data_IF_331770452473
#
_entry.id   IF_331770452473
#
_cell.length_a   1.000
_cell.length_b   1.000
_cell.length_c   1.000
_cell.angle_alpha   90.00
_cell.angle_beta   90.00
_cell.angle_gamma   90.00
#
_symmetry.space_group_name_H-M   'P 1'
#
loop_
_entity.id
_entity.type
_entity.pdbx_description
1 polymer ?
#
# COMPACT_ATOMS: atom_id res chain seq x y z
N UNK A 1 -27.94 34.42 -76.91
CA UNK A 1 -26.98 34.77 -76.10
C UNK A 1 -26.73 33.00 -74.91
N UNK A 2 -25.97 32.55 -75.37
CA UNK A 2 -25.92 31.54 -74.62
C UNK A 2 -25.23 31.52 -73.16
N UNK A 3 -25.89 30.97 -72.02
CA UNK A 3 -25.37 30.59 -70.40
C UNK A 3 -24.67 29.64 -70.44
N UNK A 4 -23.43 29.75 -70.36
CA UNK A 4 -22.26 28.41 -70.10
C UNK A 4 -22.84 28.25 -68.16
N UNK A 5 -23.14 26.89 -68.14
CA UNK A 5 -23.32 26.50 -67.14
C UNK A 5 -21.51 26.01 -66.31
N UNK A 6 -20.91 26.22 -65.84
CA UNK A 6 -19.33 25.82 -65.26
C UNK A 6 -19.85 24.28 -63.82
N UNK A 7 -19.74 23.31 -64.12
CA UNK A 7 -20.27 22.32 -63.57
C UNK A 7 -18.99 21.93 -62.67
N UNK A 8 -18.69 22.53 -61.39
CA UNK A 8 -17.18 21.90 -60.34
C UNK A 8 -17.69 20.84 -59.90
N UNK A 9 -16.81 19.68 -60.07
CA UNK A 9 -16.78 18.16 -59.51
C UNK A 9 -15.80 18.21 -58.03
N UNK A 10 -16.72 18.33 -57.07
CA UNK A 10 -15.82 18.13 -55.88
C UNK A 10 -15.75 16.49 -55.56
N UNK A 11 -14.03 16.28 -55.66
CA UNK A 11 -13.58 14.80 -55.30
C UNK A 11 -13.62 14.92 -54.13
N UNK A 12 -14.13 14.03 -53.30
CA UNK A 12 -14.16 13.86 -51.90
C UNK A 12 -13.29 13.05 -51.54
N UNK A 13 -12.43 13.23 -51.18
CA UNK A 13 -11.04 11.88 -50.58
C UNK A 13 -12.02 11.65 -49.08
N UNK A 14 -12.43 10.73 -49.34
CA UNK A 14 -12.53 10.06 -48.22
C UNK A 14 -10.84 9.30 -47.53
N UNK A 15 -10.39 9.88 -46.24
CA UNK A 15 -9.59 9.41 -46.04
C UNK A 15 -10.09 8.79 -44.57
N UNK A 16 -9.32 7.41 -44.89
CA UNK A 16 -10.18 5.93 -44.22
C UNK A 16 -8.74 6.15 -43.15
N UNK A 17 -8.86 7.57 -41.89
CA UNK A 17 -8.38 6.89 -40.51
C UNK A 17 -8.68 5.70 -40.55
N UNK A 18 -7.82 4.66 -41.09
CA UNK A 18 -6.98 3.68 -39.78
C UNK A 18 -6.65 3.89 -38.61
N UNK A 19 -7.85 4.15 -37.74
CA UNK A 19 -7.63 4.10 -35.92
C UNK A 19 -6.52 2.86 -35.98
N UNK A 20 -5.22 3.21 -35.72
CA UNK A 20 -3.96 2.26 -34.96
C UNK A 20 -4.86 2.25 -33.37
N UNK A 21 -5.55 0.72 -33.41
CA UNK A 21 -5.47 0.61 -31.96
C UNK A 21 -4.28 0.04 -31.44
N UNK A 22 -3.62 1.04 -30.64
CA UNK A 22 -2.08 0.54 -29.55
C UNK A 22 -2.95 0.30 -28.80
N UNK A 23 -2.60 -1.69 -29.03
CA UNK A 23 -3.05 -2.63 -28.04
C UNK A 23 -2.10 -2.33 -27.29
N UNK A 24 -2.17 -1.26 -26.23
CA UNK A 24 -2.17 -0.76 -24.91
C UNK A 24 -2.49 -2.55 -23.67
N UNK A 25 -1.24 -2.85 -23.29
CA UNK A 25 -1.71 -3.91 -22.35
C UNK A 25 -2.58 -3.87 -21.82
N UNK A 26 -3.92 -4.44 -22.05
CA UNK A 26 -4.85 -3.91 -20.53
C UNK A 26 -4.64 -4.39 -19.16
N UNK A 27 -3.97 -4.08 -18.35
CA UNK A 27 -3.71 -4.06 -17.07
C UNK A 27 -4.78 -4.59 -16.22
N UNK A 28 -4.48 -5.95 -15.57
CA UNK A 28 -5.23 -6.63 -14.83
C UNK A 28 -4.82 -6.97 -13.42
N UNK A 29 -5.73 -6.84 -12.63
CA UNK A 29 -6.03 -7.23 -10.83
C UNK A 29 -5.39 -8.75 -10.69
N UNK A 30 -5.34 -9.26 -9.91
CA UNK A 30 -5.34 -10.89 -9.61
C UNK A 30 -6.50 -11.48 -9.20
N UNK A 31 -7.35 -10.67 -9.20
CA UNK A 31 -9.11 -10.42 -9.21
C UNK A 31 -9.69 -10.83 -10.69
N UNK A 32 -9.23 -9.91 -11.51
CA UNK A 32 -9.29 -9.82 -13.21
C UNK A 32 -8.98 -10.89 -13.45
N UNK A 33 -7.91 -11.46 -13.21
CA UNK A 33 -7.22 -13.05 -13.62
C UNK A 33 -8.33 -14.11 -13.18
N UNK A 34 -8.24 -14.18 -11.90
CA UNK A 34 -9.18 -15.07 -11.74
C UNK A 34 -10.48 -15.05 -12.49
N UNK A 35 -11.13 -13.70 -12.55
CA UNK A 35 -12.75 -14.08 -13.06
C UNK A 35 -12.16 -13.88 -14.66
N UNK A 36 -10.96 -14.13 -15.03
CA UNK A 36 -10.77 -14.65 -16.90
C UNK A 36 -10.95 -16.04 -16.64
N UNK A 37 -10.66 -16.80 -15.42
CA UNK A 37 -10.62 -18.23 -15.82
C UNK A 37 -12.17 -18.35 -15.08
N UNK A 38 -12.62 -17.64 -14.86
CA UNK A 38 -14.65 -17.92 -14.70
C UNK A 38 -14.19 -18.62 -13.31
N UNK A 39 -13.27 -18.13 -12.18
CA UNK A 39 -12.99 -18.57 -11.08
C UNK A 39 -12.72 -19.86 -10.83
N UNK A 40 -12.59 -20.93 -11.90
CA UNK A 40 -12.51 -22.11 -11.77
C UNK A 40 -11.82 -22.96 -10.32
N UNK A 41 -10.86 -22.08 -10.14
CA UNK A 41 -9.84 -22.55 -8.86
C UNK A 41 -10.53 -22.45 -7.97
N UNK A 42 -11.88 -21.81 -7.37
CA UNK A 42 -12.24 -21.98 -6.61
C UNK A 42 -13.69 -22.45 -6.02
N UNK A 43 -14.30 -23.44 -7.56
CA UNK A 43 -15.59 -23.42 -7.99
C UNK A 43 -15.67 -25.00 -7.06
N UNK A 44 -16.60 -25.37 -6.64
CA UNK A 44 -16.87 -26.25 -5.23
C UNK A 44 -16.23 -26.20 -3.85
N UNK A 45 -15.15 -25.26 -3.78
CA UNK A 45 -14.66 -24.75 -2.51
C UNK A 45 -15.45 -23.95 -1.73
N UNK A 46 -15.27 -24.46 -0.76
CA UNK A 46 -16.20 -23.52 0.73
C UNK A 46 -14.93 -22.26 0.98
N UNK A 47 -15.00 -20.91 0.47
CA UNK A 47 -14.01 -19.87 0.51
C UNK A 47 -14.29 -19.08 1.92
N UNK A 48 -13.28 -18.62 2.49
CA UNK A 48 -13.53 -17.67 3.50
C UNK A 48 -12.53 -16.35 2.37
N UNK A 49 -12.94 -15.19 2.51
CA UNK A 49 -12.29 -13.84 2.01
C UNK A 49 -11.31 -12.91 2.85
N UNK A 50 -10.35 -12.55 3.14
CA UNK A 50 -9.83 -11.70 3.91
C UNK A 50 -9.90 -10.26 2.96
N UNK A 51 -10.61 -9.44 3.19
CA UNK A 51 -10.74 -8.14 2.30
C UNK A 51 -11.39 -6.81 3.41
N UNK A 52 -10.85 -5.90 2.81
CA UNK A 52 -11.32 -4.65 3.45
C UNK A 52 -12.10 -3.45 1.73
N UNK A 53 -12.59 -1.97 1.74
CA UNK A 53 -13.03 -1.31 0.48
C UNK A 53 -12.09 -1.50 -0.04
N UNK A 54 -10.75 -1.63 -0.31
CA UNK A 54 -10.12 -1.90 -1.26
C UNK A 54 -9.80 -3.46 -1.84
N UNK A 55 -10.03 -4.05 -1.87
CA UNK A 55 -10.50 -5.22 -2.43
C UNK A 55 -11.56 -5.51 -3.34
N UNK A 56 -11.08 -4.34 -4.57
CA UNK A 56 -11.84 -4.56 -5.67
C UNK A 56 -11.48 -4.95 -6.73
N UNK A 57 -11.88 -4.93 -7.72
CA UNK A 57 -11.44 -5.40 -9.15
C UNK A 57 -11.22 -4.05 -10.05
N UNK A 58 -11.01 -4.42 -11.10
CA UNK A 58 -10.30 -3.42 -12.19
C UNK A 58 -10.93 -2.48 -12.29
N UNK A 59 -12.60 -2.53 -12.23
CA UNK A 59 -13.43 -1.52 -12.46
C UNK A 59 -14.42 -1.35 -11.17
N UNK A 60 -13.63 -1.63 -9.81
CA UNK A 60 -13.82 -1.15 -8.43
C UNK A 60 -15.31 -1.75 -8.39
N UNK A 61 -15.38 -2.91 -8.41
CA UNK A 61 -16.88 -3.84 -7.97
C UNK A 61 -15.99 -4.67 -7.13
N UNK A 62 -16.41 -4.50 -5.51
CA UNK A 62 -15.99 -5.31 -4.73
C UNK A 62 -15.66 -6.81 -4.84
N UNK A 63 -14.48 -7.58 -4.51
CA UNK A 63 -14.12 -8.54 -4.86
C UNK A 63 -14.76 -9.56 -4.04
N UNK A 64 -15.54 -9.26 -2.44
CA UNK A 64 -16.87 -10.25 -2.19
C UNK A 64 -18.11 -10.57 -3.00
N UNK A 65 -18.35 -9.42 -3.65
CA UNK A 65 -19.51 -9.76 -4.41
C UNK A 65 -19.25 -10.39 -5.91
N UNK A 66 -17.94 -10.75 -6.24
CA UNK A 66 -17.20 -11.10 -7.80
C UNK A 66 -17.50 -12.77 -6.92
N UNK A 67 -16.72 -12.64 -5.67
CA UNK A 67 -16.88 -14.15 -5.21
C UNK A 67 -18.62 -14.46 -4.66
N UNK A 68 -19.48 -13.49 -4.06
CA UNK A 68 -20.35 -14.05 -3.80
C UNK A 68 -21.34 -14.35 -5.23
N UNK A 69 -21.34 -13.66 -5.88
CA UNK A 69 -21.65 -14.14 -7.76
C UNK A 69 -21.72 -15.55 -8.62
N UNK A 70 -20.33 -15.77 -8.11
CA UNK A 70 -19.31 -16.34 -8.97
C UNK A 70 -19.89 -18.22 -8.19
N UNK A 71 -19.47 -18.38 -6.89
CA UNK A 71 -19.61 -19.33 -5.77
C UNK A 71 -20.66 -19.52 -5.33
N UNK A 72 -21.84 -18.49 -5.11
CA UNK A 72 -23.29 -18.45 -4.67
C UNK A 72 -22.34 -18.99 -2.84
N UNK A 73 -23.68 -19.85 -2.47
CA UNK A 73 -23.15 -19.92 -0.73
C UNK A 73 -21.94 -20.21 -0.21
N UNK A 74 -21.23 -21.06 -1.35
CA UNK A 74 -19.73 -21.50 -1.01
C UNK A 74 -18.97 -20.39 -0.45
N UNK A 75 -19.29 -19.27 -0.80
CA UNK A 75 -18.60 -17.66 -0.22
C UNK A 75 -19.00 -17.63 1.19
N UNK A 76 -18.38 -18.31 2.40
CA UNK A 76 -18.58 -18.66 3.81
C UNK A 76 -18.24 -17.67 4.87
N UNK A 77 -17.53 -17.07 4.54
CA UNK A 77 -17.31 -16.26 5.39
C UNK A 77 -16.38 -15.17 5.09
N UNK A 78 -16.51 -13.66 5.43
CA UNK A 78 -15.31 -12.03 4.99
C UNK A 78 -14.75 -12.18 6.51
N UNK A 79 -13.08 -11.70 6.18
CA UNK A 79 -12.84 -10.95 7.03
C UNK A 79 -12.08 -10.01 7.64
N UNK A 80 -12.17 -9.26 7.99
CA UNK A 80 -11.43 -7.86 7.87
C UNK A 80 -10.20 -7.84 8.74
N UNK A 81 -9.39 -7.10 7.78
CA UNK A 81 -8.46 -6.49 8.50
C UNK A 81 -7.86 -5.25 9.17
N UNK A 82 -6.97 -4.97 10.18
CA UNK A 82 -7.13 -3.18 10.31
C UNK A 82 -8.40 -2.25 10.01
N UNK A 83 -9.06 -1.37 10.49
CA UNK A 83 -10.45 -1.20 10.06
C UNK A 83 -11.61 -1.33 9.57
N UNK A 84 -11.22 -3.27 9.50
CA UNK A 84 -12.76 -3.86 9.06
C UNK A 84 -12.94 -3.54 7.42
N UNK A 85 -13.71 -5.13 7.51
CA UNK A 85 -14.32 -5.00 5.83
C UNK A 85 -14.76 -3.93 5.39
N UNK A 86 -15.68 -3.12 6.32
CA UNK A 86 -15.94 -1.83 5.59
C UNK A 86 -15.36 -0.57 5.94
N UNK A 87 -14.34 -0.75 6.20
CA UNK A 87 -12.93 0.08 6.72
C UNK A 87 -13.38 1.49 7.70
N UNK A 88 -14.58 1.51 8.25
CA UNK A 88 -15.16 2.26 9.52
C UNK A 88 -14.69 2.35 10.48
N UNK A 89 -13.57 1.66 10.76
CA UNK A 89 -12.82 2.13 12.03
C UNK A 89 -11.62 2.68 12.03
N UNK A 90 -11.21 3.79 12.93
CA UNK A 90 -9.92 4.71 12.73
C UNK A 90 -8.59 3.64 12.84
N UNK A 91 -7.30 4.17 11.80
CA UNK A 91 -6.19 3.59 12.31
C UNK A 91 -5.99 3.36 14.23
N UNK A 92 -5.32 2.23 14.39
CA UNK A 92 -4.80 1.69 15.57
C UNK A 92 -5.79 1.18 16.86
N UNK A 93 -7.12 1.52 16.67
CA UNK A 93 -8.20 1.20 17.29
C UNK A 93 -8.60 -0.37 17.31
N UNK A 94 -8.86 -0.64 18.47
CA UNK A 94 -9.48 -2.17 18.15
C UNK A 94 -10.92 -2.31 17.76
N UNK A 95 -10.81 -3.27 16.28
CA UNK A 95 -12.06 -3.69 15.51
C UNK A 95 -13.08 -4.37 16.45
N UNK A 96 -13.13 -4.02 17.38
CA UNK A 96 -14.48 -4.23 18.66
C UNK A 96 -15.34 -4.79 17.69
N UNK A 97 -16.15 -5.93 17.10
CA UNK A 97 -17.18 -6.78 16.95
C UNK A 97 -17.79 -5.61 15.92
N UNK A 98 -17.52 -5.50 14.36
CA UNK A 98 -18.49 -5.90 13.39
C UNK A 98 -19.52 -6.80 14.12
N UNK A 99 -20.35 -5.97 14.37
CA UNK A 99 -21.77 -6.96 15.61
C UNK A 99 -21.97 -8.21 15.28
N UNK A 100 -20.97 -8.57 14.08
CA UNK A 100 -21.72 -9.82 13.66
C UNK A 100 -20.60 -10.69 13.00
N UNK A 101 -19.80 -11.12 14.42
CA UNK A 101 -18.85 -12.49 14.00
C UNK A 101 -19.20 -13.09 15.74
N UNK A 102 -19.85 -12.49 16.31
CA UNK A 102 -20.07 -12.87 17.75
C UNK A 102 -21.38 -13.54 18.20
N UNK A 103 -20.75 -14.63 19.22
CA UNK A 103 -21.88 -15.77 19.63
C UNK A 103 -22.45 -15.20 20.78
N UNK A 104 -23.52 -14.05 20.63
CA UNK A 104 -23.49 -13.14 21.31
C UNK A 104 -24.71 -13.50 22.49
N UNK A 105 -25.46 -14.91 21.97
CA UNK A 105 -26.25 -15.03 22.75
C UNK A 105 -25.48 -16.44 23.66
N UNK A 106 -24.16 -16.66 23.41
CA UNK A 106 -24.16 -17.86 24.13
C UNK A 106 -24.78 -19.31 23.38
N UNK A 107 -24.94 -19.30 21.96
CA UNK A 107 -26.24 -20.57 21.51
C UNK A 107 -25.01 -21.09 20.51
N UNK A 108 -23.98 -20.32 20.24
CA UNK A 108 -23.14 -21.37 19.18
C UNK A 108 -23.41 -21.18 17.60
N UNK A 109 -24.46 -20.25 17.90
CA UNK A 109 -24.36 -19.08 16.40
C UNK A 109 -23.96 -17.66 15.96
N UNK A 110 -23.16 -18.05 14.91
CA UNK A 110 -22.37 -16.82 14.46
C UNK A 110 -23.43 -15.91 13.86
N UNK A 111 -23.72 -15.07 13.73
CA UNK A 111 -24.23 -13.61 13.27
C UNK A 111 -23.98 -13.39 11.89
N UNK A 112 -24.83 -13.29 10.89
CA UNK A 112 -24.57 -13.07 9.60
C UNK A 112 -24.60 -11.63 9.22
N UNK A 113 -23.74 -11.03 8.86
CA UNK A 113 -23.69 -9.52 8.48
C UNK A 113 -24.96 -9.12 7.67
N UNK A 114 -25.82 -8.21 7.70
CA UNK A 114 -27.13 -7.80 7.47
C UNK A 114 -27.17 -7.56 5.78
N UNK A 115 -25.99 -7.30 5.65
CA UNK A 115 -25.61 -6.29 4.27
C UNK A 115 -25.57 -7.53 3.12
N UNK A 116 -24.11 -8.51 3.60
CA UNK A 116 -23.94 -9.23 2.59
C UNK A 116 -24.41 -10.50 3.54
N UNK A 117 -24.97 -11.03 4.12
CA UNK A 117 -25.78 -12.20 4.11
C UNK A 117 -24.64 -13.51 4.89
N UNK A 118 -23.50 -12.77 5.07
CA UNK A 118 -22.03 -13.55 4.91
C UNK A 118 -21.47 -13.83 6.53
N UNK A 119 -21.05 -14.63 7.18
CA UNK A 119 -19.96 -14.18 8.54
C UNK A 119 -19.28 -13.80 8.23
N UNK A 120 -18.88 -12.24 9.31
CA UNK A 120 -17.52 -11.53 9.11
C UNK A 120 -16.92 -11.54 10.39
N UNK A 121 -15.90 -11.83 10.36
CA UNK A 121 -14.75 -11.84 11.61
C UNK A 121 -13.68 -10.69 11.53
N UNK A 122 -13.19 -10.28 12.80
CA UNK A 122 -12.49 -9.34 12.97
C UNK A 122 -11.22 -9.76 13.37
N UNK A 123 -10.38 -9.64 12.30
CA UNK A 123 -8.86 -10.03 12.54
C UNK A 123 -7.77 -9.03 13.00
N UNK A 124 -8.89 -7.50 13.77
CA UNK A 124 -7.94 -6.51 14.31
C UNK A 124 -8.56 -6.12 15.42
N UNK A 125 -8.53 -7.18 16.30
CA UNK A 125 -9.92 -6.82 18.20
C UNK A 125 -9.05 -8.00 19.27
N UNK A 126 -9.73 -8.96 19.39
CA UNK A 126 -9.25 -9.71 20.63
C UNK A 126 -7.81 -10.63 20.01
N UNK A 127 -8.62 -10.84 18.77
CA UNK A 127 -7.29 -11.43 17.82
C UNK A 127 -6.69 -11.26 16.75
N UNK A 128 -5.59 -11.16 15.79
CA UNK A 128 -4.88 -10.59 15.09
C UNK A 128 -4.46 -11.81 13.86
N UNK A 129 -5.22 -13.48 14.38
CA UNK A 129 -4.55 -14.33 13.73
C UNK A 129 -5.98 -15.31 13.42
N UNK A 130 -6.27 -15.89 12.43
CA UNK A 130 -7.61 -16.22 12.83
C UNK A 130 -7.53 -17.43 13.48
N UNK A 131 -8.81 -17.83 14.38
CA UNK A 131 -8.81 -18.84 15.14
C UNK A 131 -9.21 -19.92 14.14
N UNK A 132 -9.23 -21.03 14.97
CA UNK A 132 -9.65 -22.59 14.53
C UNK A 132 -10.70 -22.36 14.05
N UNK A 133 -11.82 -21.63 14.69
CA UNK A 133 -13.48 -21.78 14.57
C UNK A 133 -13.77 -20.71 13.79
N UNK A 134 -12.95 -19.46 13.41
CA UNK A 134 -13.58 -18.56 12.88
C UNK A 134 -12.80 -19.49 11.30
N UNK A 135 -12.53 -20.46 10.70
CA UNK A 135 -11.89 -21.50 10.31
C UNK A 135 -12.93 -22.47 9.64
N UNK A 136 -13.67 -22.52 10.82
CA UNK A 136 -15.23 -23.69 10.54
C UNK A 136 -15.27 -23.99 9.38
N UNK A 137 -15.45 -24.90 8.58
CA UNK A 137 -15.95 -25.09 7.10
C UNK A 137 -15.48 -24.03 6.11
N UNK A 138 -14.18 -23.40 5.82
CA UNK A 138 -13.66 -23.28 5.44
C UNK A 138 -12.07 -23.91 4.70
N UNK A 139 -12.06 -24.24 3.09
CA UNK A 139 -11.37 -25.16 2.81
C UNK A 139 -10.26 -23.92 1.99
N UNK A 140 -10.25 -23.07 1.39
CA UNK A 140 -9.49 -21.78 1.12
C UNK A 140 -9.48 -20.75 1.31
N UNK A 141 -9.16 -20.02 1.96
CA UNK A 141 -8.35 -18.52 2.18
C UNK A 141 -8.02 -17.93 1.08
N UNK A 142 -8.99 -16.61 1.03
CA UNK A 142 -8.57 -16.07 -0.52
C UNK A 142 -8.07 -14.61 0.33
N UNK A 143 -7.24 -14.31 -0.17
CA UNK A 143 -6.41 -12.81 0.35
C UNK A 143 -6.52 -11.77 -0.47
N UNK A 144 -6.83 -10.45 -0.26
CA UNK A 144 -7.07 -9.27 -1.63
C UNK A 144 -7.65 -8.44 -0.49
N UNK A 145 -6.03 -7.68 -0.66
CA UNK A 145 -6.16 -6.39 -0.33
C UNK A 145 -5.01 -5.48 -0.69
N UNK A 146 -5.70 -4.12 -0.86
CA UNK A 146 -4.48 -3.31 -1.67
C UNK A 146 -3.53 -2.92 -0.14
N UNK A 147 -1.80 -3.26 -0.36
CA UNK A 147 -1.28 -2.99 0.69
C UNK A 147 -0.41 -1.61 -0.09
N UNK A 148 0.13 -1.00 0.73
CA UNK A 148 1.10 0.58 0.63
C UNK A 148 2.68 0.38 0.28
N UNK A 149 3.40 -0.68 0.44
CA UNK A 149 4.48 -1.17 -0.02
C UNK A 149 5.41 -1.03 1.19
N UNK A 150 4.59 -0.46 2.54
CA UNK A 150 5.63 -0.49 3.34
C UNK A 150 5.57 -1.54 4.71
N UNK A 151 6.71 -1.70 5.13
CA UNK A 151 7.07 -2.59 6.58
C UNK A 151 5.62 -2.27 7.56
N UNK A 152 5.77 -1.17 7.81
CA UNK A 152 5.11 -1.45 8.83
C UNK A 152 3.22 -0.93 8.82
N UNK A 153 3.02 -0.93 7.39
CA UNK A 153 1.49 -1.76 7.28
C UNK A 153 1.22 -2.35 7.63
N UNK A 154 0.03 -2.66 8.03
CA UNK A 154 -0.73 -4.17 8.93
C UNK A 154 -1.05 -4.93 7.98
N UNK A 155 -1.65 -4.83 6.88
CA UNK A 155 -1.74 -6.10 6.17
C UNK A 155 -0.61 -6.90 5.93
N UNK A 156 0.72 -6.94 5.99
CA UNK A 156 1.57 -7.80 5.28
C UNK A 156 1.51 -8.39 6.76
N UNK A 157 1.61 -8.04 7.57
CA UNK A 157 1.16 -9.05 9.09
C UNK A 157 -0.03 -9.80 9.62
N UNK A 158 -1.29 -9.42 8.92
CA UNK A 158 -2.61 -9.57 8.66
C UNK A 158 -2.11 -11.00 7.45
N UNK A 159 -1.41 -11.04 6.66
CA UNK A 159 -1.37 -11.76 5.58
C UNK A 159 -0.53 -12.92 6.38
N UNK A 160 0.38 -12.60 6.97
CA UNK A 160 1.50 -14.20 7.65
C UNK A 160 0.36 -14.98 8.50
N UNK A 161 -0.18 -14.27 9.16
CA UNK A 161 -0.86 -14.55 10.38
C UNK A 161 -2.27 -15.20 9.78
N UNK A 162 -2.67 -15.01 9.02
CA UNK A 162 -3.15 -16.03 7.44
C UNK A 162 -3.19 -16.93 7.22
N UNK A 163 -2.09 -17.06 6.65
CA UNK A 163 -1.13 -17.97 6.25
C UNK A 163 -0.89 -19.08 7.57
N UNK A 164 -0.36 -18.61 8.52
CA UNK A 164 -0.26 -19.31 9.55
C UNK A 164 -1.50 -20.46 9.71
N UNK A 165 -2.65 -19.38 10.21
CA UNK A 165 -3.46 -20.32 11.27
C UNK A 165 -3.97 -21.08 9.76
N UNK A 166 -4.21 -20.99 8.22
CA UNK A 166 -4.46 -21.58 7.22
C UNK A 166 -3.90 -23.15 7.14
N UNK A 167 -2.38 -22.85 7.43
CA UNK A 167 -1.19 -23.84 7.61
C UNK A 167 -1.27 -24.92 8.92
N UNK A 168 -1.83 -24.27 10.36
CA UNK A 168 -2.49 -25.01 11.05
C UNK A 168 -3.66 -25.78 10.77
N UNK A 169 -4.81 -25.29 10.44
CA UNK A 169 -5.86 -25.97 9.56
C UNK A 169 -5.57 -26.59 8.74
N UNK A 170 -4.32 -26.96 7.95
CA UNK A 170 -4.77 -27.86 6.60
C UNK A 170 -4.74 -27.23 5.36
N UNK A 171 -5.54 -25.77 5.13
CA UNK A 171 -6.40 -25.83 4.15
C UNK A 171 -5.34 -24.69 3.24
N UNK A 172 -6.12 -24.26 2.11
CA UNK A 172 -4.96 -23.78 1.15
C UNK A 172 -5.10 -22.04 1.55
N UNK A 173 -4.07 -20.90 1.06
CA UNK A 173 -3.96 -19.45 0.86
C UNK A 173 -4.36 -19.32 -0.66
N UNK A 174 -4.93 -18.65 -1.20
CA UNK A 174 -4.89 -18.20 -2.73
C UNK A 174 -4.84 -16.66 -2.15
N UNK A 175 -3.62 -15.79 -2.53
CA UNK A 175 -3.53 -14.21 -2.89
C UNK A 175 -3.62 -13.74 -4.55
N UNK A 176 -5.03 -13.09 -4.18
CA UNK A 176 -4.89 -12.55 -5.48
C UNK A 176 -4.42 -10.81 -5.51
N UNK A 177 -3.02 -11.03 -6.42
CA UNK A 177 -1.63 -10.17 -6.34
C UNK A 177 -2.54 -8.85 -7.11
N UNK A 178 -1.25 -7.89 -6.11
CA UNK A 178 -2.05 -6.66 -6.39
C UNK A 178 -0.22 -5.39 -6.70
N UNK A 179 -0.50 -4.42 -7.22
CA UNK A 179 0.92 -3.26 -7.55
C UNK A 179 0.93 -2.79 -5.94
N UNK A 180 2.06 -3.03 -5.80
CA UNK A 180 3.22 -2.07 -5.23
C UNK A 180 2.98 -0.80 -5.50
N UNK A 181 2.19 -0.01 -4.74
CA UNK A 181 2.02 1.84 -5.35
C UNK A 181 3.04 2.58 -4.99
N UNK A 182 4.22 1.92 -4.65
CA UNK A 182 5.62 2.18 -4.54
C UNK A 182 6.76 2.29 -5.37
N UNK A 183 5.91 1.38 -6.80
CA UNK A 183 6.84 -0.03 -7.30
C UNK A 183 7.70 -0.85 -6.66
N UNK A 184 8.11 -1.97 -7.24
CA UNK A 184 8.78 -2.86 -6.62
C UNK A 184 10.35 -3.04 -6.77
N UNK A 185 11.07 -1.80 -7.36
CA UNK A 185 12.23 -1.22 -7.82
C UNK A 185 12.76 -0.33 -6.29
N UNK A 186 11.50 0.27 -5.57
CA UNK A 186 11.67 0.94 -4.97
C UNK A 186 12.44 -0.14 -3.17
N UNK A 187 13.57 -0.15 -3.06
CA UNK A 187 13.76 -0.42 -1.99
C UNK A 187 14.82 0.19 -0.94
N UNK A 188 13.97 0.37 0.51
CA UNK A 188 14.73 1.84 1.13
C UNK A 188 14.53 1.28 2.88
N UNK A 189 15.06 2.16 3.39
CA UNK A 189 15.32 2.37 5.20
C UNK A 189 15.22 1.28 5.47
N UNK A 190 15.37 1.28 7.37
CA UNK A 190 16.19 0.09 7.74
C UNK A 190 16.04 -1.44 7.73
N UNK A 191 16.66 -2.02 7.66
CA UNK A 191 16.52 -3.85 7.80
C UNK A 191 17.16 -4.00 9.57
N UNK A 192 16.61 -3.59 10.25
CA UNK A 192 17.43 -4.19 11.91
C UNK A 192 17.92 -5.53 11.73
N UNK A 193 19.06 -6.17 12.60
CA UNK A 193 19.39 -7.47 12.49
C UNK A 193 20.30 -7.42 14.61
N UNK A 194 19.90 -8.62 14.88
CA UNK A 194 20.70 -8.48 15.76
C UNK A 194 19.72 -8.46 17.33
N UNK A 195 20.24 -8.58 18.11
CA UNK A 195 19.64 -8.67 19.74
C UNK A 195 18.64 -7.29 19.72
N UNK A 196 19.22 -6.16 19.05
CA UNK A 196 18.56 -4.65 19.53
C UNK A 196 17.04 -4.95 18.57
N UNK A 197 16.92 -6.07 17.77
CA UNK A 197 15.42 -6.28 16.98
C UNK A 197 14.39 -5.70 18.07
N UNK A 198 12.76 -5.07 17.83
CA UNK A 198 11.72 -5.29 18.37
C UNK A 198 11.01 -6.27 17.65
N UNK A 199 10.75 -7.17 17.63
CA UNK A 199 9.30 -7.81 17.07
C UNK A 199 7.93 -7.34 17.17
N UNK A 200 7.07 -6.68 16.24
CA UNK A 200 6.02 -6.20 16.34
C UNK A 200 5.10 -6.13 15.33
N UNK A 201 3.90 -5.81 15.82
CA UNK A 201 2.66 -6.20 14.57
C UNK A 201 3.07 -5.31 13.56
N UNK A 202 3.70 -4.58 13.66
CA UNK A 202 3.81 -3.55 12.94
C UNK A 202 5.35 -3.45 12.17
N UNK A 203 6.06 -4.89 12.55
CA UNK A 203 7.08 -4.70 12.08
C UNK A 203 7.51 -6.25 12.28
N UNK A 204 6.79 -7.12 11.93
CA UNK A 204 6.94 -8.61 11.76
C UNK A 204 8.35 -9.38 11.36
N UNK A 205 8.26 -8.54 9.80
CA UNK A 205 9.42 -9.65 9.47
C UNK A 205 10.79 -8.77 8.92
N UNK A 206 11.67 -9.53 9.22
CA UNK A 206 13.20 -9.17 8.51
C UNK A 206 13.25 -8.50 7.16
N UNK A 207 12.35 -7.43 6.73
CA UNK A 207 11.98 -6.92 5.40
C UNK A 207 13.14 -5.35 5.85
N UNK A 208 13.06 -4.75 4.49
CA UNK A 208 13.50 -3.30 4.70
C UNK A 208 12.23 -2.63 5.01
N UNK A 209 12.24 -1.47 5.52
CA UNK A 209 10.72 -0.63 6.05
C UNK A 209 10.38 -0.46 4.36
N UNK A 210 10.95 -0.39 3.51
CA UNK A 210 10.15 -0.46 1.65
C UNK A 210 11.17 -1.64 1.14
N UNK A 211 10.14 -2.60 1.44
CA UNK A 211 10.25 -3.75 1.06
C UNK A 211 10.37 -4.07 -0.72
N UNK A 212 9.87 -3.52 -1.45
CA UNK A 212 10.01 -3.67 -3.05
C UNK A 212 9.28 -4.61 -3.76
N UNK A 213 8.05 -5.64 -3.36
CA UNK A 213 7.77 -6.58 -3.36
C UNK A 213 6.36 -6.34 -3.67
N UNK A 214 5.17 -7.40 -4.73
CA UNK A 214 4.02 -7.03 -4.47
C UNK A 214 3.80 -7.52 -3.69
N UNK A 215 2.15 -7.97 -3.32
CA UNK A 215 1.93 -8.51 -2.04
C UNK A 215 1.85 -10.40 -2.31
N UNK A 216 1.40 -10.40 -3.50
CA UNK A 216 1.97 -12.11 -4.38
C UNK A 216 2.98 -12.62 -4.14
N UNK A 217 4.22 -11.67 -4.15
CA UNK A 217 5.49 -12.25 -4.51
C UNK A 217 6.25 -12.17 -2.83
N UNK A 218 5.36 -10.82 -1.91
CA UNK A 218 5.90 -11.30 -0.11
C UNK A 218 5.10 -12.30 0.15
N UNK A 219 3.95 -12.84 0.21
CA UNK A 219 3.26 -14.09 0.56
C UNK A 219 4.18 -15.11 -0.29
N UNK A 220 4.73 -15.37 -0.91
CA UNK A 220 5.64 -16.38 -1.37
C UNK A 220 7.13 -16.61 -0.75
N UNK A 221 7.49 -15.44 -0.11
CA UNK A 221 8.70 -15.25 0.94
C UNK A 221 8.69 -15.47 2.02
N UNK A 222 7.10 -15.22 2.86
CA UNK A 222 6.47 -15.27 3.88
C UNK A 222 6.32 -16.70 3.96
N UNK A 223 5.97 -17.70 3.00
CA UNK A 223 5.66 -19.19 2.90
C UNK A 223 6.88 -19.70 2.75
N UNK A 224 8.25 -19.49 2.39
CA UNK A 224 9.20 -20.09 2.30
C UNK A 224 10.21 -19.75 3.58
N UNK A 225 10.36 -18.79 3.85
CA UNK A 225 11.35 -18.07 4.43
C UNK A 225 10.97 -17.59 5.75
N UNK A 226 9.85 -17.20 6.43
CA UNK A 226 8.93 -16.91 7.57
C UNK A 226 8.48 -17.81 8.46
N UNK A 227 7.46 -18.73 7.46
CA UNK A 227 6.71 -19.74 8.50
C UNK A 227 7.51 -20.83 8.60
N UNK A 228 7.13 -21.42 9.84
CA UNK A 228 8.03 -22.70 10.18
C UNK A 228 7.43 -24.05 9.00
N UNK A 229 6.30 -23.84 8.99
CA UNK A 229 5.95 -25.13 7.98
C UNK A 229 5.51 -23.99 6.84
N UNK A 230 5.29 -24.11 5.15
CA UNK A 230 4.95 -23.64 4.29
C UNK A 230 3.46 -24.63 4.47
N UNK A 231 2.22 -23.44 3.98
CA UNK A 231 0.92 -23.47 3.50
C UNK A 231 0.83 -23.77 2.08
N UNK A 232 -0.14 -24.35 1.93
CA UNK A 232 -0.50 -24.62 0.58
C UNK A 232 -1.00 -23.44 -0.38
N UNK A 233 0.07 -22.58 -0.98
CA UNK A 233 -0.35 -21.03 -1.71
C UNK A 233 -0.15 -20.94 -2.97
N UNK A 234 -1.22 -20.31 -3.46
CA UNK A 234 -1.31 -20.06 -4.90
C UNK A 234 -1.11 -18.31 -5.11
N UNK A 235 -0.73 -18.20 -5.84
CA UNK A 235 -0.87 -16.72 -6.23
C UNK A 235 -1.06 -17.02 -7.11
N UNK A 236 -2.68 -15.84 -7.79
CA UNK A 236 -2.77 -15.34 -8.84
C UNK A 236 -2.28 -14.31 -9.19
N UNK A 237 -1.57 -13.95 -10.35
CA UNK A 237 -0.81 -13.03 -10.65
C UNK A 237 -1.47 -12.15 -11.61
N UNK A 238 -1.23 -10.95 -11.67
CA UNK A 238 -1.60 -9.63 -12.38
C UNK A 238 -0.77 -10.10 -13.68
N UNK A 239 -1.96 -9.17 -14.41
CA UNK A 239 -1.19 -9.16 -16.02
C UNK A 239 -1.29 -7.76 -16.48
N UNK A 240 0.30 -7.26 -16.90
CA UNK A 240 0.83 -6.01 -17.64
C UNK A 240 1.25 -5.15 -16.35
N UNK A 241 1.54 -5.89 -15.28
CA UNK A 241 2.31 -5.53 -14.53
C UNK A 241 4.06 -5.78 -14.46
N UNK A 242 4.95 -4.59 -14.41
CA UNK A 242 6.32 -4.57 -14.12
C UNK A 242 7.22 -4.15 -12.99
N UNK A 243 8.44 -4.64 -12.70
CA UNK A 243 9.01 -3.74 -11.74
C UNK A 243 8.82 -2.66 -11.74
N UNK A 244 9.71 -1.54 -13.05
CA UNK A 244 8.89 -0.53 -12.72
C UNK A 244 8.35 0.38 -13.04
N UNK A 245 6.36 -0.29 -12.64
CA UNK A 245 5.40 0.36 -12.97
C UNK A 245 5.52 0.85 -10.90
N UNK A 246 5.00 2.18 -11.05
CA UNK A 246 3.75 2.48 -9.75
C UNK A 246 2.49 2.37 -9.92
N UNK A 247 1.32 2.44 -9.25
CA UNK A 247 0.12 2.41 -9.18
C UNK A 247 -0.15 3.40 -9.95
N UNK A 248 0.37 4.85 -10.27
CA UNK A 248 -0.10 5.80 -11.46
C UNK A 248 -0.19 4.75 -12.99
N UNK A 249 0.95 4.36 -13.61
CA UNK A 249 0.86 3.32 -14.21
C UNK A 249 -0.01 2.94 -14.94
N UNK A 250 -0.40 2.06 -13.75
CA UNK A 250 -1.87 0.93 -14.09
C UNK A 250 -2.80 1.50 -14.74
N UNK A 251 -3.31 3.01 -15.01
CA UNK A 251 -4.35 3.59 -14.69
C UNK A 251 -5.76 3.40 -14.26
N UNK A 252 -5.30 2.73 -12.96
CA UNK A 252 -6.46 2.41 -12.03
C UNK A 252 -7.01 3.18 -11.20
N UNK A 253 -8.21 3.73 -10.66
CA UNK A 253 -8.90 4.76 -9.79
C UNK A 253 -8.39 3.83 -8.44
N UNK A 254 -7.87 4.61 -7.73
CA UNK A 254 -7.41 4.44 -5.82
C UNK A 254 -8.23 4.34 -5.23
N UNK A 255 -8.30 2.76 -4.53
CA UNK A 255 -9.09 2.84 -3.84
C UNK A 255 -9.08 3.17 -2.19
N UNK A 256 -9.21 3.75 -1.15
CA UNK A 256 -8.69 4.38 0.14
C UNK A 256 -8.70 2.68 0.64
N UNK A 257 -7.60 2.47 1.17
CA UNK A 257 -6.80 1.02 1.90
C UNK A 257 -7.16 1.56 3.06
N UNK A 258 -7.24 2.47 3.90
CA UNK A 258 -7.10 3.30 5.23
C UNK A 258 -7.88 4.58 5.37
N UNK A 259 -8.36 5.25 6.12
CA UNK A 259 -8.62 6.60 6.17
C UNK A 259 -7.94 7.44 5.84
N UNK A 260 -6.07 7.41 6.12
CA UNK A 260 -5.45 7.93 6.37
C UNK A 260 -4.40 8.20 5.16
N UNK A 261 -4.62 6.94 3.88
CA UNK A 261 -4.48 6.60 2.66
C UNK A 261 -5.21 6.48 1.22
N UNK A 262 -6.24 8.17 1.59
CA UNK A 262 -7.05 8.14 0.85
C UNK A 262 -6.87 8.47 -0.82
N UNK A 263 -5.42 8.34 -1.11
CA UNK A 263 -5.27 8.33 -2.73
C UNK A 263 -3.93 8.04 -2.14
N UNK A 264 -2.96 7.68 -3.33
CA UNK A 264 -1.88 6.91 -3.99
C UNK A 264 -0.59 8.08 -3.41
N UNK A 265 -0.77 8.99 -2.93
CA UNK A 265 0.68 10.00 -2.94
C UNK A 265 0.27 10.10 -1.04
N UNK A 266 -0.72 9.78 -0.89
CA UNK A 266 -0.41 9.66 0.80
C UNK A 266 0.70 8.18 0.88
N UNK A 267 0.16 7.35 0.12
CA UNK A 267 1.18 5.78 0.61
C UNK A 267 2.72 6.38 -0.02
N UNK A 268 3.36 6.92 -0.52
CA UNK A 268 4.90 7.99 -0.49
C UNK A 268 4.70 9.04 0.30
N UNK A 269 4.01 9.57 1.06
CA UNK A 269 3.44 10.29 2.15
C UNK A 269 4.08 9.48 3.39
N UNK A 270 3.09 8.30 2.97
CA UNK A 270 3.48 7.82 4.62
C UNK A 270 4.98 7.09 4.74
N UNK A 271 5.77 6.73 3.85
CA UNK A 271 7.23 6.54 4.02
C UNK A 271 8.32 7.75 4.17
N UNK A 272 8.12 9.13 3.99
CA UNK A 272 8.73 10.01 3.81
C UNK A 272 8.22 10.30 5.23
N UNK A 273 7.06 10.47 5.48
CA UNK A 273 6.57 11.23 7.09
C UNK A 273 6.18 10.57 8.15
N UNK A 274 6.06 9.12 8.09
CA UNK A 274 5.25 8.19 8.96
C UNK A 274 6.04 8.48 10.12
N UNK A 275 7.33 8.17 10.63
CA UNK A 275 7.71 8.61 11.72
C UNK A 275 7.29 9.65 12.67
N UNK A 276 7.68 11.09 11.70
CA UNK A 276 6.91 11.58 12.44
C UNK A 276 5.85 11.91 13.86
N UNK A 277 5.29 11.55 13.49
CA UNK A 277 3.95 11.07 14.04
C UNK A 277 4.02 10.63 15.54
N UNK A 278 5.07 9.81 15.86
CA UNK A 278 5.50 9.32 16.74
C UNK A 278 6.60 9.94 17.68
N UNK A 279 6.97 10.96 17.28
CA UNK A 279 7.95 11.90 17.64
C UNK A 279 7.22 13.30 18.26
N UNK A 280 5.94 13.42 18.21
CA UNK A 280 4.67 14.39 18.36
C UNK A 280 4.83 15.43 17.31
N UNK A 281 5.40 15.11 16.28
CA UNK A 281 5.39 16.07 15.12
C UNK A 281 4.42 15.47 14.21
N UNK A 282 2.93 16.68 14.07
CA UNK A 282 2.43 16.73 13.13
C UNK A 282 2.44 16.21 11.46
N UNK A 283 2.35 14.98 11.24
CA UNK A 283 2.35 14.15 9.65
C UNK A 283 0.92 14.39 8.93
N UNK A 284 -0.05 15.43 9.39
CA UNK A 284 -0.99 15.46 8.78
C UNK A 284 -2.21 14.54 9.05
N UNK A 285 -1.70 13.03 9.73
CA UNK A 285 -2.51 12.31 9.73
C UNK A 285 -3.55 12.53 10.97
N UNK A 286 -4.79 11.87 10.68
CA UNK A 286 -5.94 12.44 12.04
C UNK A 286 -6.87 11.57 12.31
N UNK A 287 -7.48 11.11 13.30
CA UNK A 287 -8.63 9.67 13.14
C UNK A 287 -9.53 9.62 12.25
N UNK A 288 -9.95 10.95 11.81
CA UNK A 288 -10.90 10.73 10.62
C UNK A 288 -10.72 10.58 8.94
N UNK A 289 -9.10 10.81 8.93
CA UNK A 289 -8.27 10.59 7.53
C UNK A 289 -8.85 11.56 6.86
N UNK A 290 -9.46 12.87 7.27
CA UNK A 290 -9.85 14.17 6.27
C UNK A 290 -8.88 15.03 5.88
N UNK A 291 -8.60 15.44 4.55
CA UNK A 291 -7.54 16.75 4.75
C UNK A 291 -7.44 17.90 5.72
N UNK A 292 -6.43 18.44 5.87
CA UNK A 292 -6.45 19.60 6.59
C UNK A 292 -6.23 20.62 5.57
N UNK A 293 -6.91 21.89 5.57
CA UNK A 293 -6.46 23.59 5.38
C UNK A 293 -5.41 24.18 5.54
N UNK A 294 -4.73 24.29 4.97
CA UNK A 294 -3.90 25.45 5.03
C UNK A 294 -4.29 26.87 5.60
N UNK A 295 -3.60 27.59 6.13
CA UNK A 295 -3.79 29.33 6.25
C UNK A 295 -3.72 30.46 5.37
N UNK A 296 -3.22 29.31 4.07
CA UNK A 296 -3.54 30.13 3.02
C UNK A 296 -4.82 29.27 2.11
N UNK A 297 -5.22 28.58 2.76
CA UNK A 297 -6.55 27.75 1.62
C UNK A 297 -6.18 27.07 1.06
N UNK A 298 -4.83 26.07 0.78
CA UNK A 298 -4.47 25.19 0.35
C UNK A 298 -4.94 24.11 1.17
N UNK A 299 -4.99 22.86 0.42
CA UNK A 299 -5.62 21.37 1.44
C UNK A 299 -4.37 19.85 1.13
N UNK A 300 -4.34 20.04 2.53
CA UNK A 300 -2.85 19.04 2.06
C UNK A 300 -4.26 17.86 2.30
N UNK A 301 -3.20 16.30 2.07
CA UNK A 301 -3.40 15.35 2.41
C UNK A 301 -3.06 14.41 3.53
N UNK A 302 -3.57 13.63 4.09
CA UNK A 302 -2.43 12.78 5.43
C UNK A 302 -1.43 12.51 4.86
N UNK A 303 -0.29 12.98 5.77
CA UNK A 303 1.30 12.56 5.46
C UNK A 303 2.11 13.10 4.41
N UNK A 304 1.25 14.28 3.89
CA UNK A 304 1.92 15.58 2.81
C UNK A 304 2.66 16.31 3.44
N UNK A 305 2.61 16.13 5.42
CA UNK A 305 3.70 17.13 5.84
C UNK A 305 4.25 16.57 6.87
N UNK A 306 5.12 17.29 7.16
CA UNK A 306 5.73 17.38 8.51
C UNK A 306 5.96 18.53 9.80
N UNK A 307 5.35 19.12 10.43
CA UNK A 307 5.23 20.47 11.19
C UNK A 307 4.94 20.60 12.68
N UNK A 308 5.42 21.91 13.05
CA UNK A 308 5.72 21.39 14.28
C UNK A 308 5.21 23.30 14.73
N UNK A 309 4.64 23.39 16.24
CA UNK A 309 4.79 24.63 16.65
C UNK A 309 5.94 25.35 16.70
N UNK A 310 6.25 26.82 16.64
CA UNK A 310 7.43 27.43 16.94
C UNK A 310 8.48 27.44 15.58
N UNK A 311 7.73 26.46 15.06
CA UNK A 311 9.31 26.16 13.77
C UNK A 311 9.26 27.67 12.54
N UNK A 312 9.93 27.73 12.33
CA UNK A 312 10.59 28.55 11.04
C UNK A 312 10.14 27.49 10.00
N UNK A 313 9.40 27.54 9.40
CA UNK A 313 9.34 26.94 8.18
C UNK A 313 9.85 26.87 6.53
N UNK A 314 10.26 28.12 6.67
CA UNK A 314 10.97 28.67 5.75
C UNK A 314 12.25 28.15 5.42
N UNK A 315 13.12 28.37 6.49
CA UNK A 315 14.07 27.52 7.00
C UNK A 315 14.03 25.89 7.19
N UNK A 316 13.42 25.87 7.16
CA UNK A 316 13.08 24.12 7.29
C UNK A 316 12.95 23.48 6.35
N UNK A 317 12.48 24.63 5.20
CA UNK A 317 12.06 23.68 3.60
C UNK A 317 13.42 24.27 2.82
N UNK A 318 14.53 24.95 3.20
CA UNK A 318 15.18 25.66 2.83
C UNK A 318 16.48 24.13 2.85
N UNK A 319 16.62 24.18 4.19
CA UNK A 319 17.36 23.12 4.70
C UNK A 319 17.09 21.87 4.01
N UNK A 320 15.98 21.32 3.70
CA UNK A 320 15.62 19.69 3.55
C UNK A 320 15.90 20.28 2.31
N UNK A 321 15.64 21.23 1.06
CA UNK A 321 15.66 20.96 -0.54
C UNK A 321 17.67 21.01 -0.29
N UNK A 322 18.49 21.65 0.64
CA UNK A 322 20.25 21.25 0.26
C UNK A 322 20.27 19.91 0.64
N UNK A 323 19.21 19.29 1.22
CA UNK A 323 20.34 17.96 1.56
C UNK A 323 19.82 16.91 0.26
N UNK A 324 19.09 17.77 -0.85
CA UNK A 324 19.45 17.12 -2.40
C UNK A 324 17.92 15.72 -2.15
N UNK A 325 17.38 15.57 -1.89
CA UNK A 325 16.26 14.68 -2.46
C UNK A 325 15.56 14.99 -3.88
N UNK A 326 16.28 14.19 -4.55
CA UNK A 326 15.98 14.36 -6.18
C UNK A 326 14.68 13.76 -6.62
N UNK A 327 13.40 14.64 -6.89
CA UNK A 327 12.33 14.09 -7.38
C UNK A 327 11.35 14.66 -6.12
N UNK A 328 11.94 14.78 -5.14
CA UNK A 328 11.26 15.99 -3.92
C UNK A 328 10.95 17.32 -3.51
N UNK A 329 10.10 17.77 -4.04
CA UNK A 329 9.79 19.24 -3.09
C UNK A 329 9.47 19.45 -1.84
N UNK A 330 10.00 20.41 -1.10
CA UNK A 330 9.73 21.31 -0.08
C UNK A 330 9.28 22.10 0.20
N UNK A 331 7.76 22.43 0.59
CA UNK A 331 7.20 24.40 -0.05
C UNK A 331 6.75 24.25 1.85
N UNK A 332 7.00 25.74 2.63
CA UNK A 332 6.52 26.03 3.58
C UNK A 332 4.95 25.62 4.17
N UNK A 333 4.97 25.29 4.75
CA UNK A 333 3.12 25.34 5.05
C UNK A 333 2.28 25.95 6.48
N UNK A 334 1.63 25.95 6.95
CA UNK A 334 1.35 26.17 7.92
C UNK A 334 -0.43 26.04 7.97
N UNK A 335 -1.09 25.46 9.44
CA UNK A 335 -2.17 25.40 9.92
C UNK A 335 -2.83 25.47 11.01
N UNK A 336 -3.82 25.21 11.77
CA UNK A 336 -4.53 24.90 12.94
C UNK A 336 -5.15 23.85 12.78
N UNK A 337 -4.75 23.02 13.42
CA UNK A 337 -5.61 21.41 13.89
C UNK A 337 -6.90 21.64 14.22
N UNK A 338 -7.69 21.25 13.31
CA UNK A 338 -9.46 20.98 13.68
C UNK A 338 -9.43 20.53 15.16
N UNK A 339 -8.67 19.46 15.44
CA UNK A 339 -8.81 18.11 16.87
C UNK A 339 -7.51 17.92 17.56
N UNK A 340 -7.61 17.57 18.78
CA UNK A 340 -6.64 17.11 19.11
C UNK A 340 -5.88 18.26 20.25
N UNK A 341 -4.78 18.21 21.21
CA UNK A 341 -4.03 18.27 21.97
C UNK A 341 -3.22 19.90 21.00
N UNK A 342 -3.46 19.85 20.08
CA UNK A 342 -3.04 21.07 19.57
C UNK A 342 -4.23 21.94 18.46
N UNK A 343 -5.39 21.53 18.95
CA UNK A 343 -6.32 22.66 18.19
C UNK A 343 -5.97 24.31 18.54
N UNK A 344 -5.82 24.46 17.24
CA UNK A 344 -6.25 26.26 17.54
C UNK A 344 -4.73 26.27 17.52
N UNK A 345 -3.32 26.07 17.94
CA UNK A 345 -2.48 26.55 17.98
C UNK A 345 -2.00 26.07 16.11
N UNK A 346 -0.97 27.20 16.09
CA UNK A 346 -0.93 27.87 14.33
C UNK A 346 0.59 26.15 14.38
N UNK A 347 0.40 25.55 13.18
CA UNK A 347 1.82 24.31 13.38
C UNK A 347 2.38 24.95 12.25
N UNK A 348 3.42 24.65 12.16
CA UNK A 348 4.35 25.42 10.72
C UNK A 348 5.40 24.06 10.64
N UNK A 349 5.78 23.78 9.23
CA UNK A 349 6.43 23.03 9.04
C UNK A 349 6.98 22.90 7.25
N UNK A 350 7.30 21.58 6.86
CA UNK A 350 7.25 21.27 5.23
C UNK A 350 6.11 20.37 4.67
N UNK A 351 5.70 21.10 3.82
CA UNK A 351 4.94 20.13 2.98
C UNK A 351 5.61 19.71 1.78
N UNK A 352 5.72 17.78 1.46
CA UNK A 352 6.52 17.04 1.13
C UNK A 352 5.59 16.49 0.03
N UNK A 353 5.99 16.70 -1.30
CA UNK A 353 5.36 16.37 -2.24
C UNK A 353 6.94 15.45 -3.02
N UNK A 354 6.59 14.22 -3.65
CA UNK A 354 7.28 13.32 -3.86
C UNK A 354 6.79 12.98 -5.68
N UNK A 355 7.49 12.69 -6.37
CA UNK A 355 7.29 12.24 -7.43
C UNK A 355 6.98 11.03 -7.80
N UNK A 356 6.25 9.77 -8.21
CA UNK A 356 6.02 8.69 -7.90
C UNK A 356 7.22 7.83 -8.22
N UNK A 357 8.12 8.12 -8.97
CA UNK A 357 9.25 7.76 -9.48
C UNK A 357 10.46 8.04 -9.10
N UNK A 358 10.14 9.05 -7.97
CA UNK A 358 11.27 10.10 -7.85
C UNK A 358 12.74 8.93 -7.04
N UNK A 359 13.72 9.47 -7.54
CA UNK A 359 14.88 8.41 -7.03
C UNK A 359 15.41 8.75 -5.82
N UNK A 360 15.24 9.82 -4.68
CA UNK A 360 15.38 9.73 -3.52
C UNK A 360 14.74 8.91 -2.66
N UNK A 361 15.73 8.54 -2.11
CA UNK A 361 14.71 7.71 -0.39
C UNK A 361 13.95 8.06 0.59
N UNK A 362 12.73 8.07 0.30
CA UNK A 362 12.10 8.58 0.84
C UNK A 362 11.66 8.23 2.35
N UNK A 363 12.40 7.26 2.54
CA UNK A 363 12.29 6.92 4.12
C UNK A 363 13.59 7.65 4.70
N UNK A 364 14.44 8.47 4.34
CA UNK A 364 15.73 9.32 4.56
C UNK A 364 14.98 10.61 5.15
N UNK A 365 14.01 11.33 4.62
CA UNK A 365 13.01 12.09 4.61
C UNK A 365 13.08 12.59 6.11
N UNK A 366 12.92 11.73 6.98
CA UNK A 366 12.15 11.02 8.11
C UNK A 366 13.62 11.76 9.28
N UNK A 367 14.46 10.89 8.96
CA UNK A 367 15.77 11.42 9.51
C UNK A 367 16.50 12.59 9.06
N UNK A 368 16.39 13.27 8.14
CA UNK A 368 16.74 14.54 7.99
C UNK A 368 16.28 15.47 8.12
N UNK A 369 14.55 15.30 8.30
CA UNK A 369 13.38 16.06 9.03
C UNK A 369 13.66 16.35 10.84
N UNK A 370 13.80 15.12 11.06
CA UNK A 370 14.19 14.91 12.38
C UNK A 370 15.48 15.48 13.09
N UNK A 371 16.52 15.57 12.09
CA UNK A 371 17.97 16.26 13.03
C UNK A 371 17.38 18.01 12.67
N UNK A 372 17.05 18.37 11.32
CA UNK A 372 16.83 19.54 11.00
C UNK A 372 15.97 20.05 12.43
N UNK A 373 14.91 19.62 12.52
CA UNK A 373 13.92 19.80 13.65
C UNK A 373 14.68 20.13 14.97
N UNK A 374 15.28 18.91 15.50
CA UNK A 374 16.37 19.45 16.31
C UNK A 374 17.45 20.26 16.67
N UNK A 375 17.96 21.14 15.66
CA UNK A 375 18.99 22.09 15.46
C UNK A 375 17.99 23.41 15.36
N UNK A 376 16.44 23.13 14.87
CA UNK A 376 15.58 24.80 14.83
C UNK A 376 14.90 24.52 16.25
N UNK A 377 15.23 23.70 16.71
CA UNK A 377 13.99 23.88 18.36
C UNK A 377 15.10 23.05 19.31
N UNK A 378 16.05 23.49 19.56
CA UNK A 378 17.47 22.72 20.35
C UNK A 378 16.50 22.19 21.86
N UNK A 379 16.03 23.31 22.25
CA UNK A 379 14.97 23.11 23.94
C UNK A 379 13.85 21.86 23.75
N UNK A 380 13.27 21.19 23.03
CA UNK A 380 12.52 19.79 22.52
C UNK A 380 13.40 18.56 22.41
N UNK A 381 12.64 18.15 23.68
CA UNK A 381 13.03 16.75 23.56
C UNK A 381 11.97 15.62 22.70
N UNK A 382 12.42 15.46 21.54
CA UNK A 382 11.72 14.04 20.49
C UNK A 382 11.23 12.92 21.20
N UNK A 383 12.13 12.33 22.15
CA UNK A 383 11.96 11.35 22.77
C UNK A 383 11.32 11.35 24.28
N UNK A 384 10.81 12.51 24.59
CA UNK A 384 9.93 12.73 26.01
C UNK A 384 8.89 11.46 26.48
N UNK A 385 8.39 11.31 25.85
CA UNK A 385 6.90 10.19 25.67
C UNK A 385 7.15 9.16 25.53
N UNK A 386 7.25 8.21 26.91
CA UNK A 386 7.43 7.01 26.64
C UNK A 386 6.56 6.37 25.38
N UNK A 387 5.18 6.58 25.44
CA UNK A 387 4.67 5.67 24.22
C UNK A 387 4.79 5.44 22.79
N UNK A 388 5.15 7.23 22.44
CA UNK A 388 5.65 7.51 21.63
C UNK A 388 6.88 6.98 21.03
N UNK A 389 7.66 6.94 22.45
CA UNK A 389 9.32 6.06 21.48
C UNK A 389 9.43 4.61 21.64
N UNK A 390 8.48 4.29 21.94
CA UNK A 390 8.01 3.03 22.40
C UNK A 390 7.65 2.81 20.33
N UNK A 391 6.79 2.87 20.47
CA UNK A 391 6.35 3.26 18.89
C UNK A 391 7.09 3.61 17.52
N UNK A 392 7.78 4.71 17.70
CA UNK A 392 8.94 4.93 16.75
C UNK A 392 10.23 3.28 16.63
N UNK A 393 10.23 3.12 17.93
CA UNK A 393 11.14 2.23 17.86
C UNK A 393 10.68 1.01 17.30
N UNK A 394 9.42 0.32 17.49
CA UNK A 394 8.43 -0.48 16.74
C UNK A 394 8.83 -0.31 14.94
N UNK A 395 8.42 0.92 14.79
CA UNK A 395 8.51 1.53 13.29
C UNK A 395 9.99 1.31 12.43
N UNK A 396 10.59 1.09 13.58
CA UNK A 396 12.04 1.58 12.96
C UNK A 396 12.54 -0.23 13.19
N UNK A 397 11.65 -1.39 13.86
CA UNK A 397 12.28 -2.58 14.86
C UNK A 397 13.24 -2.81 14.80
N UNK A 398 13.66 -1.40 15.61
CA UNK A 398 14.82 -1.39 16.58
C UNK A 398 15.10 -0.27 17.38
N UNK A 399 15.68 -0.37 18.82
CA UNK A 399 16.06 0.86 19.29
C UNK A 399 17.36 1.62 18.60
N UNK A 400 18.15 0.86 17.99
CA UNK A 400 19.27 1.19 17.41
C UNK A 400 19.26 3.21 16.86
N UNK A 401 18.31 3.08 15.73
CA UNK A 401 17.76 4.30 15.00
C UNK A 401 17.66 5.24 16.03
N UNK A 402 17.45 5.10 17.11
CA UNK A 402 16.79 5.90 18.21
C UNK A 402 18.18 6.59 19.35
N UNK A 403 18.81 5.31 19.27
CA UNK A 403 20.37 5.75 20.01
C UNK A 403 21.14 6.41 18.95
N UNK A 404 21.56 6.13 18.02
CA UNK A 404 22.16 6.84 17.02
C UNK A 404 21.74 8.46 17.04
N UNK A 405 20.39 8.95 17.26
CA UNK A 405 19.62 10.42 17.35
C UNK A 405 20.17 10.67 18.48
N UNK A 406 20.22 10.06 19.67
CA UNK A 406 20.37 10.32 20.61
C UNK A 406 21.76 10.91 21.10
N UNK A 407 22.77 9.81 20.65
CA UNK A 407 24.04 10.14 20.17
C UNK A 407 24.75 11.28 19.34
N UNK A 408 23.48 11.96 18.53
CA UNK A 408 24.25 13.07 17.81
C UNK A 408 24.28 12.05 16.77
N UNK A 409 24.04 11.33 16.05
CA UNK A 409 25.10 11.08 15.02
C UNK A 409 23.81 11.87 14.05
N UNK A 410 24.65 11.84 12.51
CA UNK A 410 23.92 12.83 11.54
C UNK A 410 22.91 12.15 10.64
N UNK A 411 21.98 12.79 10.12
CA UNK A 411 20.71 11.59 9.57
C UNK A 411 21.52 11.28 8.26
N UNK A 412 22.52 11.36 7.33
CA UNK A 412 23.52 10.81 6.23
C UNK A 412 24.20 9.70 6.87
N UNK A 413 24.62 9.88 8.69
CA UNK A 413 25.40 8.44 8.74
C UNK A 413 24.43 7.55 9.55
N UNK A 414 22.94 8.01 9.69
CA UNK A 414 22.49 7.34 9.99
C UNK A 414 21.62 6.14 8.77
N UNK A 415 21.58 6.76 7.68
CA UNK A 415 21.02 6.24 6.46
C UNK A 415 21.98 5.48 6.31
N UNK A 416 23.28 5.73 6.25
CA UNK A 416 24.38 4.71 5.66
C UNK A 416 24.09 3.44 6.19
N UNK A 417 23.82 3.45 7.66
CA UNK A 417 23.86 2.43 8.01
C UNK A 417 22.65 1.01 7.50
N UNK A 418 21.91 1.66 6.43
CA UNK A 418 20.65 1.10 6.16
C UNK A 418 21.58 0.17 4.97
N UNK A 419 22.53 0.66 4.19
CA UNK A 419 22.76 0.14 2.95
C UNK A 419 22.70 -1.39 2.70
N UNK A 420 23.91 -1.69 3.88
CA UNK A 420 24.10 -3.00 4.14
C UNK A 420 23.30 -4.36 3.72
N UNK A 421 22.03 -4.18 4.91
CA UNK A 421 20.86 -4.42 5.03
C UNK A 421 19.88 -4.25 3.60
N UNK A 422 19.60 -3.36 2.61
CA UNK A 422 18.91 -2.69 1.57
C UNK A 422 19.60 -4.01 0.58
N UNK A 423 21.10 -3.95 0.39
CA UNK A 423 21.66 -4.79 -0.72
C UNK A 423 21.66 -6.08 -0.25
N UNK A 424 21.71 -6.73 0.43
CA UNK A 424 21.30 -8.11 1.19
C UNK A 424 20.17 -8.34 0.95
N UNK A 425 18.94 -7.60 0.85
CA UNK A 425 17.59 -7.55 0.82
C UNK A 425 17.20 -7.40 -0.78
N UNK A 426 17.49 -6.71 -1.71
CA UNK A 426 17.67 -7.07 -2.86
C UNK A 426 18.41 -7.97 -3.45
N UNK A 427 19.47 -8.64 -3.20
CA UNK A 427 19.87 -10.16 -3.73
C UNK A 427 18.91 -11.42 -2.91
N UNK A 428 18.19 -11.43 -1.93
CA UNK A 428 17.77 -12.35 -1.54
C UNK A 428 15.92 -12.18 -1.76
N UNK A 429 15.34 -11.06 -2.46
CA UNK A 429 13.76 -11.09 -2.77
C UNK A 429 13.89 -11.53 -4.14
N UNK A 430 15.04 -11.26 -4.74
CA UNK A 430 15.14 -12.19 -6.45
C UNK A 430 14.66 -13.26 -6.29
N UNK A 431 14.73 -14.66 -5.93
CA UNK A 431 13.75 -15.90 -6.75
C UNK A 431 12.20 -15.80 -6.31
N UNK A 432 11.72 -14.62 -5.33
CA UNK A 432 10.55 -14.03 -5.18
C UNK A 432 9.54 -13.50 -6.26
N UNK A 433 10.26 -12.80 -6.86
CA UNK A 433 10.17 -11.77 -8.16
C UNK A 433 9.01 -12.49 -9.18
N UNK A 434 8.01 -12.00 -9.52
CA UNK A 434 7.40 -12.61 -10.52
C UNK A 434 7.28 -12.03 -11.64
N UNK A 435 7.39 -10.80 -11.69
CA UNK A 435 7.30 -9.70 -12.96
C UNK A 435 8.45 -9.41 -13.47
N UNK A 436 8.54 -8.83 -14.85
CA UNK A 436 9.31 -8.68 -15.84
C UNK A 436 9.87 -7.07 -15.34
N UNK A 437 11.02 -7.04 -15.27
CA UNK A 437 11.93 -5.51 -15.17
C UNK A 437 11.16 -4.49 -16.44
N UNK A 438 10.32 -5.09 -17.14
CA UNK A 438 9.76 -4.14 -18.28
C UNK A 438 9.08 -5.28 -19.28
N UNK A 439 8.29 -3.98 -19.67
CA UNK A 439 7.16 -4.80 -21.24
C UNK A 439 8.31 -4.91 -21.92
N UNK A 440 8.53 -6.12 -22.67
CA UNK A 440 9.25 -6.50 -24.26
C UNK A 440 8.38 -5.19 -24.90
N UNK A 441 9.42 -4.43 -26.01
CA UNK A 441 8.39 -3.65 -26.82
C UNK A 441 7.82 -4.83 -28.01
N UNK A 442 6.20 -5.16 -27.69
CA UNK A 442 5.56 -5.90 -28.85
C UNK A 442 6.46 -5.68 -30.67
N UNK A 443 6.97 -7.07 -30.63
CA UNK A 443 7.57 -7.12 -31.53
C UNK A 443 7.00 -7.25 -32.85
N UNK A 444 6.26 -6.24 -34.00
CA UNK A 444 5.85 -5.99 -34.93
C UNK A 444 6.07 -7.50 -35.54
N UNK A 445 5.12 -8.31 -35.80
CA UNK A 445 5.68 -9.54 -36.85
C UNK A 445 5.45 -8.54 -38.67
N UNK A 446 6.59 -8.56 -39.22
CA UNK A 446 6.79 -7.73 -40.29
C UNK A 446 5.45 -8.30 -41.47
N UNK A 447 4.55 -7.37 -41.46
CA UNK A 447 3.68 -8.23 -42.91
C UNK A 447 4.40 -9.16 -43.73
N UNK A 448 3.50 -10.11 -43.85
CA UNK A 448 4.46 -11.25 -44.55
C UNK A 448 4.00 -10.55 -46.13
N UNK A 449 5.22 -10.04 -47.01
CA UNK A 449 4.91 -9.92 -48.06
C UNK A 449 3.70 -10.25 -49.04
N UNK A 450 2.76 -9.79 -49.72
CA UNK A 450 2.10 -9.55 -50.65
C UNK A 450 2.61 -10.37 -51.94
N UNK A 451 2.63 -11.65 -51.63
CA UNK A 451 3.17 -12.50 -53.31
C UNK A 451 2.03 -11.76 -54.57
N UNK A 452 3.08 -11.31 -54.84
CA UNK A 452 2.94 -10.49 -56.53
C UNK A 452 2.56 -11.98 -57.23
N UNK A 453 1.33 -12.08 -57.97
CA UNK A 453 0.59 -12.85 -58.86
C UNK A 453 1.61 -12.14 -60.20
N UNK A 454 2.47 -12.71 -61.15
CA UNK A 454 3.30 -12.28 -62.19
C UNK A 454 2.26 -12.57 -63.28
N UNK A 455 1.51 -12.09 -64.60
CA UNK A 455 0.41 -11.80 -65.23
C UNK A 455 1.04 -13.52 -66.16
#
# INVERSE_FOLDING_TARGET
MPRFALILSFWVLLASSLGQETNVPTFLLGIDVLGQHDFRELRGKKVGLVTNPSGVDGKGVPTWQRLRKALGANLVALYGPEHGVFGKVGAGKHVSGEKHGEDRNNDGKISKDEETGIRVFSLYGDTRKPTQRMLDGVEVMVYDLQDVGCRSYTYISTLGLVMEAAQEKGIEVMVLDRPNPLGTFRVEGPRPQGEMVIPSFIGQYDIPYVYGLTIGELAKWINEVHLRRPCRLTVIPMKGWTQQMTWEDTGLKWVATSPNIPITRCARGYVATGFFGELGVSNGANPTGMATTGLDGSVIQPFDIFALENVDAEELCRRMTEWGFNGVKFTPFRFKPATGRYRSVVMAGARVAADPKAPANLTAINMAGLEILRKLLPHKNFFADAENVLMFDKLNRTRQTRKMVEAGMTARQIVATWEAGVAKWKEERKPYLMYPESLEPVRRVPATGSARLKP
#
